data_IF_484772714258
#
_entry.id   IF_484772714258
#
_cell.length_a   1.000
_cell.length_b   1.000
_cell.length_c   1.000
_cell.angle_alpha   90.00
_cell.angle_beta   90.00
_cell.angle_gamma   90.00
#
_symmetry.space_group_name_H-M   'P 1'
#
loop_
_entity.id
_entity.type
_entity.pdbx_description
1 polymer ?
#
# COMPACT_ATOMS: atom_id res chain seq x y z
N UNK A 1 32.64 -50.90 3.90
CA UNK A 1 33.47 -50.64 2.08
C UNK A 1 34.10 -49.16 2.41
N UNK A 2 34.58 -48.42 3.16
CA UNK A 2 35.59 -47.78 3.36
C UNK A 2 35.46 -46.49 2.21
N UNK A 3 34.62 -46.74 1.37
CA UNK A 3 34.48 -45.62 0.00
C UNK A 3 34.21 -44.22 0.46
N UNK A 4 34.82 -43.23 0.50
CA UNK A 4 34.13 -41.86 0.35
C UNK A 4 32.74 -41.65 -0.12
N UNK A 5 31.92 -41.00 0.64
CA UNK A 5 30.14 -40.56 -0.05
C UNK A 5 30.65 -40.32 -1.61
N UNK A 6 29.71 -40.22 -2.26
CA UNK A 6 29.60 -39.82 -3.36
C UNK A 6 29.62 -38.31 -3.71
N UNK A 7 30.38 -37.64 -4.80
CA UNK A 7 30.52 -35.89 -4.09
C UNK A 7 29.21 -35.32 -4.69
N UNK A 8 28.81 -34.53 -3.99
CA UNK A 8 27.39 -33.84 -4.19
C UNK A 8 27.18 -33.29 -5.82
N UNK A 9 25.92 -33.37 -6.48
CA UNK A 9 25.56 -33.18 -7.29
C UNK A 9 25.78 -31.26 -7.98
N UNK A 10 26.07 -30.85 -6.88
CA UNK A 10 27.08 -29.52 -7.08
C UNK A 10 27.70 -29.19 -5.62
N UNK A 11 29.14 -28.90 -6.26
CA UNK A 11 29.66 -28.13 -4.47
C UNK A 11 30.43 -27.05 -5.46
N UNK A 12 29.72 -26.07 -5.10
CA UNK A 12 30.23 -24.46 -5.72
C UNK A 12 30.49 -23.36 -4.30
N UNK A 13 31.79 -22.78 -4.29
CA UNK A 13 31.84 -21.48 -3.54
C UNK A 13 30.71 -20.55 -3.58
N UNK A 14 29.98 -20.07 -2.18
CA UNK A 14 28.56 -19.65 -2.27
C UNK A 14 29.43 -17.69 -2.75
N UNK A 15 30.42 -17.75 -2.50
CA UNK A 15 30.70 -16.05 -3.02
C UNK A 15 30.65 -16.12 -4.40
N UNK A 16 31.51 -17.12 -5.04
CA UNK A 16 31.11 -17.39 -6.73
C UNK A 16 30.00 -17.07 -6.81
N UNK A 17 28.91 -18.22 -6.94
CA UNK A 17 27.25 -17.51 -7.23
C UNK A 17 26.89 -16.76 -6.58
N UNK A 18 27.30 -15.87 -5.76
CA UNK A 18 26.28 -14.89 -5.14
C UNK A 18 26.87 -13.84 -5.38
N UNK A 19 28.12 -13.65 -6.09
CA UNK A 19 29.13 -12.74 -5.96
C UNK A 19 28.33 -11.33 -6.78
N UNK A 20 29.09 -9.98 -5.80
CA UNK A 20 28.34 -8.91 -6.11
C UNK A 20 28.55 -8.62 -7.68
N UNK A 21 27.09 -7.94 -8.02
CA UNK A 21 26.88 -7.52 -9.74
C UNK A 21 27.61 -6.14 -9.55
N UNK A 22 28.36 -5.18 -10.09
CA UNK A 22 28.38 -4.38 -10.88
C UNK A 22 27.47 -3.47 -10.45
N UNK A 23 26.98 -2.06 -9.61
CA UNK A 23 26.21 -0.91 -9.36
C UNK A 23 25.85 -0.70 -10.70
N UNK A 24 24.34 -0.90 -11.30
CA UNK A 24 24.16 -0.23 -12.46
C UNK A 24 24.21 1.34 -12.32
N UNK A 25 24.58 2.33 -12.76
CA UNK A 25 24.81 3.82 -13.34
C UNK A 25 23.22 4.21 -13.66
N UNK A 26 22.37 5.22 -13.59
CA UNK A 26 21.68 5.97 -14.56
C UNK A 26 21.58 7.03 -14.27
N UNK A 27 21.73 7.54 -15.82
CA UNK A 27 21.96 9.06 -16.21
C UNK A 27 20.55 9.57 -16.37
N UNK A 28 20.20 10.75 -15.80
CA UNK A 28 18.51 11.14 -16.26
C UNK A 28 18.66 12.67 -16.43
N UNK A 29 17.69 12.91 -17.24
CA UNK A 29 17.30 14.71 -18.05
C UNK A 29 16.10 14.93 -17.32
N UNK A 30 16.17 15.93 -16.73
CA UNK A 30 14.54 16.36 -16.54
C UNK A 30 13.79 16.41 -17.43
N UNK A 31 12.74 16.77 -17.43
CA UNK A 31 11.24 17.26 -18.46
C UNK A 31 10.30 18.16 -17.82
N UNK A 32 10.47 19.40 -18.17
CA UNK A 32 9.39 20.14 -17.28
C UNK A 32 8.17 20.45 -18.34
N UNK A 33 6.90 19.76 -17.83
CA UNK A 33 5.95 20.27 -18.54
C UNK A 33 5.13 21.26 -18.09
N UNK A 34 4.34 22.35 -19.13
CA UNK A 34 3.41 23.28 -18.94
C UNK A 34 2.59 22.08 -18.52
N UNK A 35 1.40 23.40 -17.28
CA UNK A 35 0.48 22.98 -16.50
C UNK A 35 -0.50 24.12 -16.83
N UNK A 36 -1.95 23.68 -16.82
CA UNK A 36 -2.98 24.82 -17.14
C UNK A 36 -3.78 24.50 -16.25
N UNK A 37 -4.54 25.60 -15.48
CA UNK A 37 -5.52 25.11 -14.55
C UNK A 37 -6.67 24.36 -14.77
N UNK A 38 -7.11 24.15 -13.99
CA UNK A 38 -8.54 23.28 -13.83
C UNK A 38 -9.63 24.13 -14.68
N UNK A 39 -9.58 24.22 -15.88
CA UNK A 39 -10.81 24.33 -16.64
C UNK A 39 -12.51 23.48 -16.33
N UNK A 40 -13.43 23.72 -15.47
CA UNK A 40 -14.72 22.81 -15.44
C UNK A 40 -15.79 23.37 -16.57
N UNK A 41 -16.16 22.50 -17.04
CA UNK A 41 -16.99 23.36 -18.07
C UNK A 41 -18.29 23.64 -17.52
N UNK A 42 -18.90 24.87 -18.23
CA UNK A 42 -20.16 25.23 -17.92
C UNK A 42 -20.90 24.43 -18.04
N UNK A 43 -22.16 24.51 -16.38
CA UNK A 43 -23.09 24.00 -16.35
C UNK A 43 -22.75 22.53 -15.48
N UNK A 44 -21.64 22.06 -15.22
CA UNK A 44 -21.19 21.04 -13.99
C UNK A 44 -21.82 21.28 -12.82
N UNK A 45 -22.58 20.44 -12.00
CA UNK A 45 -22.86 20.85 -10.72
C UNK A 45 -22.27 19.99 -9.66
N UNK A 46 -22.21 20.23 -8.32
CA UNK A 46 -21.15 19.21 -7.12
C UNK A 46 -22.39 18.21 -7.16
N UNK A 47 -23.28 18.19 -7.59
CA UNK A 47 -23.94 16.83 -7.07
C UNK A 47 -23.26 15.87 -8.52
N UNK A 48 -23.28 16.32 -9.55
CA UNK A 48 -22.89 15.70 -10.82
C UNK A 48 -21.92 14.83 -10.94
N UNK A 49 -20.64 16.09 -10.50
CA UNK A 49 -19.37 15.51 -9.66
C UNK A 49 -19.02 14.67 -8.51
N UNK A 50 -20.19 14.89 -7.75
CA UNK A 50 -20.07 13.98 -6.61
C UNK A 50 -20.23 12.59 -6.90
N UNK A 51 -21.55 12.35 -7.81
CA UNK A 51 -22.11 11.16 -8.32
C UNK A 51 -20.65 10.32 -9.23
N UNK A 52 -19.77 11.17 -9.61
CA UNK A 52 -18.62 10.56 -10.67
C UNK A 52 -17.83 10.33 -9.64
N UNK A 53 -17.52 10.77 -8.93
CA UNK A 53 -16.27 10.61 -7.45
C UNK A 53 -16.42 9.30 -7.12
N UNK A 54 -18.09 9.29 -6.27
CA UNK A 54 -18.21 8.22 -5.27
C UNK A 54 -18.40 6.98 -6.52
N UNK A 55 -18.15 7.10 -7.70
CA UNK A 55 -18.38 5.89 -9.13
C UNK A 55 -16.60 5.02 -9.44
N UNK A 56 -15.73 6.51 -8.57
CA UNK A 56 -14.23 6.01 -9.05
C UNK A 56 -14.04 5.15 -8.29
N UNK A 57 -13.50 3.74 -9.11
CA UNK A 57 -13.10 2.42 -8.11
C UNK A 57 -11.99 3.23 -6.90
N UNK A 58 -10.98 3.79 -7.15
CA UNK A 58 -10.43 4.48 -5.95
C UNK A 58 -10.99 4.96 -4.60
N UNK A 59 -12.34 5.76 -4.83
CA UNK A 59 -13.38 5.82 -3.46
C UNK A 59 -14.22 5.06 -3.25
N UNK A 60 -14.70 4.34 -4.33
CA UNK A 60 -16.00 3.81 -4.18
C UNK A 60 -15.81 2.67 -3.07
N UNK A 61 -16.66 2.12 -2.24
CA UNK A 61 -16.99 0.83 -1.31
C UNK A 61 -16.04 0.08 -1.98
N UNK A 62 -15.20 -0.52 -1.11
CA UNK A 62 -14.32 -2.09 -1.56
C UNK A 62 -15.02 -3.07 -0.78
N UNK A 63 -16.28 -2.94 -0.50
CA UNK A 63 -17.07 -4.42 0.00
C UNK A 63 -16.50 -5.24 -0.89
N UNK A 64 -16.25 -5.48 -1.77
CA UNK A 64 -15.97 -6.48 -2.40
C UNK A 64 -14.47 -7.15 -2.84
N UNK A 65 -13.42 -6.14 -1.76
CA UNK A 65 -12.35 -6.77 -1.67
C UNK A 65 -12.19 -7.37 -0.14
N UNK A 66 -13.11 -6.59 0.65
CA UNK A 66 -13.04 -6.72 2.26
C UNK A 66 -13.65 -8.21 3.03
N UNK A 67 -14.85 -8.58 1.96
CA UNK A 67 -16.10 -9.77 2.18
C UNK A 67 -15.38 -10.68 1.59
N UNK A 68 -14.44 -10.92 0.93
CA UNK A 68 -13.97 -12.02 -0.36
C UNK A 68 -12.65 -12.70 0.85
N UNK A 69 -12.04 -12.55 1.94
CA UNK A 69 -11.08 -12.52 2.91
C UNK A 69 -11.36 -12.79 4.43
N UNK A 70 -10.71 -14.13 4.99
CA UNK A 70 -10.94 -13.98 6.78
C UNK A 70 -10.38 -12.79 7.11
N UNK A 71 -10.89 -12.36 8.16
CA UNK A 71 -10.49 -11.00 9.09
C UNK A 71 -10.26 -11.09 10.56
N UNK A 72 -10.71 -12.31 11.01
CA UNK A 72 -10.66 -12.44 12.55
C UNK A 72 -9.81 -13.71 12.64
N UNK A 73 -9.85 -14.61 11.83
CA UNK A 73 -9.18 -15.86 12.36
C UNK A 73 -8.44 -15.66 13.60
N UNK A 74 -7.34 -15.26 13.82
CA UNK A 74 -6.59 -15.30 15.25
C UNK A 74 -7.44 -15.07 16.51
N UNK A 75 -8.19 -14.65 16.63
CA UNK A 75 -9.04 -13.85 17.93
C UNK A 75 -8.13 -12.30 18.27
N UNK A 76 -7.20 -12.12 17.64
CA UNK A 76 -6.45 -11.09 18.14
C UNK A 76 -6.66 -9.38 17.25
N UNK A 77 -7.65 -9.15 16.24
CA UNK A 77 -7.98 -8.45 15.18
C UNK A 77 -9.13 -7.40 16.28
N UNK A 78 -8.26 -6.72 16.30
CA UNK A 78 -9.04 -5.43 17.50
C UNK A 78 -9.83 -4.40 16.33
N UNK A 79 -9.33 -3.70 15.22
CA UNK A 79 -9.94 -2.91 14.59
C UNK A 79 -9.52 -3.81 13.00
N UNK A 80 -10.66 -3.83 11.76
CA UNK A 80 -11.28 -4.76 10.77
C UNK A 80 -11.14 -3.35 9.80
N UNK A 81 -11.31 -3.60 8.61
CA UNK A 81 -11.74 -2.30 7.76
C UNK A 81 -13.03 -2.09 7.77
N UNK A 82 -14.03 -3.17 8.50
CA UNK A 82 -15.26 -2.53 8.46
C UNK A 82 -15.58 -2.24 9.85
N UNK A 83 -16.12 -1.09 10.03
CA UNK A 83 -16.72 -0.62 10.61
C UNK A 83 -18.17 -0.21 11.62
N UNK A 84 -18.83 0.09 13.01
CA UNK A 84 -19.83 0.24 12.88
C UNK A 84 -21.40 -1.31 12.53
N UNK A 85 -22.42 -1.12 13.25
CA UNK A 85 -23.16 -1.76 13.34
C UNK A 85 -23.40 -2.55 12.03
N UNK A 86 -23.05 -1.58 11.02
CA UNK A 86 -23.79 -1.94 9.51
C UNK A 86 -22.50 -2.51 8.42
N UNK A 87 -21.20 -2.81 9.22
CA UNK A 87 -20.10 -3.32 8.96
C UNK A 87 -19.66 -2.77 7.36
N UNK A 88 -19.51 -1.61 7.42
CA UNK A 88 -18.87 -0.51 6.31
C UNK A 88 -17.70 -0.32 6.16
N UNK A 89 -17.14 -0.63 4.66
CA UNK A 89 -15.58 -0.69 4.93
C UNK A 89 -15.12 0.83 4.94
N UNK A 90 -14.45 1.32 5.97
CA UNK A 90 -14.67 2.61 6.55
C UNK A 90 -13.29 3.03 7.60
N UNK A 91 -12.28 1.95 7.95
CA UNK A 91 -11.61 1.92 9.07
C UNK A 91 -10.25 2.44 8.04
N UNK A 92 -10.02 3.83 8.65
CA UNK A 92 -8.38 4.05 8.11
C UNK A 92 -7.34 3.16 8.72
N UNK A 93 -7.09 2.63 9.73
CA UNK A 93 -6.44 1.59 10.14
C UNK A 93 -6.52 0.35 10.73
N UNK A 94 -5.99 -0.51 10.86
CA UNK A 94 -5.73 -2.08 11.03
C UNK A 94 -5.71 -1.84 12.30
N UNK A 95 -5.88 -2.58 13.09
CA UNK A 95 -5.24 -3.32 14.64
C UNK A 95 -4.99 -4.72 15.56
N UNK A 96 -4.31 -4.80 15.59
CA UNK A 96 -4.19 -6.17 16.39
C UNK A 96 -3.65 -6.29 17.11
N UNK A 97 -4.41 -6.83 18.79
CA UNK A 97 -3.38 -7.08 19.77
C UNK A 97 -2.39 -8.18 19.70
N UNK A 98 -1.45 -8.00 20.64
CA UNK A 98 -0.06 -8.98 20.76
C UNK A 98 -0.47 -9.97 21.44
N UNK A 99 -1.19 -10.23 22.34
CA UNK A 99 -1.68 -11.05 23.14
C UNK A 99 -3.34 -10.98 23.20
N UNK A 100 -3.76 -12.22 24.30
CA UNK A 100 -5.10 -12.29 24.70
C UNK A 100 -5.77 -11.51 25.85
N UNK A 101 -4.98 -11.23 26.71
CA UNK A 101 -5.05 -10.40 27.92
C UNK A 101 -4.39 -9.02 28.30
N UNK A 102 -3.47 -9.04 27.16
CA UNK A 102 -3.08 -7.38 27.40
C UNK A 102 -4.05 -6.53 26.23
N UNK A 103 -3.62 -5.06 26.67
CA UNK A 103 -4.45 -3.80 25.69
C UNK A 103 -3.25 -3.62 24.51
N UNK A 104 -2.19 -4.03 24.83
CA UNK A 104 -0.89 -3.96 23.63
C UNK A 104 -0.94 -4.66 21.80
N UNK A 105 -0.48 -3.59 21.43
CA UNK A 105 -1.18 -4.43 20.06
C UNK A 105 0.31 -3.38 18.61
N UNK A 106 -0.35 -4.22 17.63
CA UNK A 106 0.97 -3.37 16.37
C UNK A 106 -1.00 -2.66 15.32
N UNK A 107 -0.03 -1.07 15.02
CA UNK A 107 -1.24 -0.69 14.22
C UNK A 107 -0.31 -0.65 12.92
N UNK A 108 -1.33 -0.67 11.40
CA UNK A 108 -0.81 -0.26 10.43
C UNK A 108 -1.98 0.65 9.80
N UNK A 109 -1.43 1.27 8.62
CA UNK A 109 -2.10 2.06 8.14
C UNK A 109 -0.88 2.36 6.74
N UNK A 110 -1.86 2.74 5.56
CA UNK A 110 -1.57 2.98 4.25
C UNK A 110 -1.68 4.00 3.90
N UNK A 111 -0.67 4.77 3.35
CA UNK A 111 -0.95 6.31 2.01
C UNK A 111 -0.24 6.14 1.16
N UNK A 112 -0.81 6.74 -0.11
CA UNK A 112 -0.95 6.58 -1.50
C UNK A 112 -1.02 7.71 -2.10
N UNK A 113 -0.15 8.35 -3.20
CA UNK A 113 -0.24 8.86 -4.04
C UNK A 113 0.02 9.35 -5.78
N UNK A 114 0.12 8.45 -5.89
CA UNK A 114 0.57 8.27 -7.32
C UNK A 114 0.42 9.62 -8.22
N UNK A 115 -1.09 9.73 -8.51
CA UNK A 115 -1.24 10.85 -9.81
C UNK A 115 -0.92 12.12 -9.12
N UNK A 116 -0.49 12.22 -8.23
CA UNK A 116 0.47 13.65 -7.61
C UNK A 116 1.77 13.72 -7.88
N UNK A 117 2.50 12.69 -8.32
CA UNK A 117 3.92 11.97 -8.63
C UNK A 117 3.81 12.70 -10.37
N UNK A 118 2.62 12.89 -11.04
CA UNK A 118 2.56 13.14 -12.55
C UNK A 118 2.53 14.83 -12.53
N UNK A 119 2.69 15.40 -11.50
CA UNK A 119 2.46 16.93 -11.47
C UNK A 119 3.68 17.24 -10.42
N UNK A 120 4.41 16.56 -9.46
CA UNK A 120 5.14 16.91 -8.34
C UNK A 120 5.62 15.44 -7.67
N UNK A 121 6.62 14.55 -8.26
CA UNK A 121 7.08 13.82 -7.40
C UNK A 121 7.63 13.64 -5.68
N UNK A 122 7.91 15.07 -5.34
CA UNK A 122 8.71 15.07 -4.23
C UNK A 122 7.15 15.27 -3.23
N UNK A 123 5.95 16.31 -3.92
CA UNK A 123 5.01 16.42 -2.95
C UNK A 123 4.25 15.29 -3.25
N UNK A 124 4.26 13.97 -3.97
CA UNK A 124 3.45 13.01 -3.61
C UNK A 124 4.05 12.35 -2.71
N UNK A 125 5.52 12.46 -2.83
CA UNK A 125 5.95 11.17 -1.44
C UNK A 125 5.48 11.67 -0.10
N UNK A 126 5.73 12.99 -0.18
CA UNK A 126 5.77 14.03 0.83
C UNK A 126 4.12 13.68 1.73
N UNK A 127 3.14 13.91 0.53
CA UNK A 127 1.36 13.23 1.08
C UNK A 127 1.28 11.91 1.34
N UNK A 128 2.07 10.93 0.35
CA UNK A 128 1.85 9.60 0.82
C UNK A 128 2.05 9.10 2.33
N UNK A 129 3.46 9.89 2.94
CA UNK A 129 3.54 9.65 4.41
C UNK A 129 2.95 10.51 5.14
N UNK A 130 1.94 11.42 4.81
CA UNK A 130 1.46 11.84 5.23
C UNK A 130 -0.04 11.84 5.91
N UNK A 131 -0.76 10.87 4.47
CA UNK A 131 -2.02 9.95 4.66
C UNK A 131 -1.74 9.10 5.61
N UNK A 132 -0.48 8.23 5.47
CA UNK A 132 -0.31 6.97 6.11
C UNK A 132 0.04 7.48 7.69
N UNK A 133 0.24 8.42 8.07
CA UNK A 133 0.12 9.15 9.49
C UNK A 133 -1.34 9.25 10.14
N UNK A 134 -1.89 10.11 9.31
CA UNK A 134 -3.48 10.82 9.49
C UNK A 134 -4.09 9.05 9.47
N UNK A 135 -4.06 8.76 8.86
CA UNK A 135 -4.83 7.36 9.05
C UNK A 135 -4.63 6.33 9.70
N UNK A 136 -3.61 6.63 10.75
CA UNK A 136 -3.29 5.92 11.98
C UNK A 136 -3.63 7.04 13.71
N UNK A 137 -3.80 7.94 13.26
CA UNK A 137 -4.13 8.95 14.41
C UNK A 137 -5.39 9.49 14.07
#
# INVERSE_FOLDING_TARGET
NGLPPPPPAVDLELEKVLGDMPQKSFEFNRIVYEREPLDIAPGITVIDSLKRVLRLPSVCSKRFLTTKVDRCVTGLVAQQQTVGPLQIPLADVAVTAQTFTDVTGGACAIGEQPIKGLLDPKAMARLAVGEALTNLV
#
